data_IF_081158218785
#
_entry.id   IF_081158218785
#
_cell.length_a   1.000
_cell.length_b   1.000
_cell.length_c   1.000
_cell.angle_alpha   90.00
_cell.angle_beta   90.00
_cell.angle_gamma   90.00
#
_symmetry.space_group_name_H-M   'P 1'
#
loop_
_entity.id
_entity.type
_entity.pdbx_description
1 polymer ?
#
# COMPACT_ATOMS: atom_id res chain seq x y z
N UNK A 1 28.65 4.54 -6.10
CA UNK A 1 27.42 4.61 -5.50
C UNK A 1 26.60 3.43 -4.73
N UNK A 2 26.29 3.68 -3.25
CA UNK A 2 25.38 2.62 -3.20
C UNK A 2 24.31 2.45 -3.49
N UNK A 3 23.64 1.02 -3.94
CA UNK A 3 22.21 0.88 -4.43
C UNK A 3 21.40 1.08 -3.21
N UNK A 4 20.23 1.13 -2.82
CA UNK A 4 19.07 1.11 -1.74
C UNK A 4 18.50 -0.08 -2.07
N UNK A 5 18.77 -1.53 -1.20
CA UNK A 5 18.31 -2.50 -1.06
C UNK A 5 16.99 -2.74 -0.50
N UNK A 6 16.27 -3.01 -1.04
CA UNK A 6 14.44 -3.63 -0.18
C UNK A 6 15.22 -4.43 0.93
N UNK A 7 14.32 -3.83 1.84
CA UNK A 7 14.49 -5.66 3.14
C UNK A 7 13.94 -6.55 2.30
N UNK A 8 14.80 -7.73 2.66
CA UNK A 8 13.90 -9.02 2.23
C UNK A 8 12.07 -9.41 2.54
N UNK A 9 11.60 -9.48 1.84
CA UNK A 9 10.39 -9.91 2.12
C UNK A 9 10.05 -11.00 3.16
N UNK A 10 10.72 -12.04 3.62
CA UNK A 10 10.93 -12.70 5.09
C UNK A 10 10.85 -11.78 6.17
N UNK A 11 11.48 -10.96 6.43
CA UNK A 11 11.27 -9.83 7.13
C UNK A 11 10.78 -8.88 6.97
N UNK A 12 9.74 -8.22 6.49
CA UNK A 12 8.77 -7.53 5.80
C UNK A 12 6.94 -8.15 6.35
N UNK A 13 6.96 -9.19 5.56
CA UNK A 13 5.83 -9.90 5.71
C UNK A 13 5.33 -10.26 6.96
N UNK A 14 5.83 -10.49 7.87
CA UNK A 14 5.32 -10.82 9.55
C UNK A 14 4.60 -9.47 9.88
N UNK A 15 6.01 -8.13 9.64
CA UNK A 15 5.24 -7.01 10.28
C UNK A 15 3.83 -6.35 9.59
N UNK A 16 3.81 -6.35 7.85
CA UNK A 16 2.67 -6.35 7.50
C UNK A 16 1.49 -6.84 7.47
N UNK A 17 1.93 -8.71 8.13
CA UNK A 17 0.75 -9.50 8.62
C UNK A 17 0.11 -8.73 9.67
N UNK A 18 0.78 -8.62 10.99
CA UNK A 18 0.27 -8.54 12.15
C UNK A 18 -0.31 -7.13 12.08
N UNK A 19 0.17 -6.00 11.49
CA UNK A 19 -0.65 -4.82 10.89
C UNK A 19 -1.87 -4.65 10.21
N UNK A 20 -2.12 -5.54 9.06
CA UNK A 20 -3.31 -6.23 8.67
C UNK A 20 -4.57 -6.38 9.48
N UNK A 21 -3.60 -7.57 10.26
CA UNK A 21 -4.62 -8.52 11.37
C UNK A 21 -5.40 -6.91 12.37
N UNK A 22 -4.43 -6.32 13.15
CA UNK A 22 -4.99 -5.12 13.67
C UNK A 22 -6.01 -4.21 12.80
N UNK A 23 -5.69 -3.88 11.92
CA UNK A 23 -6.37 -2.61 11.21
C UNK A 23 -8.06 -3.48 10.79
N UNK A 24 -7.99 -4.85 10.42
CA UNK A 24 -8.97 -5.95 10.13
C UNK A 24 -9.83 -6.11 11.09
N UNK A 25 -9.25 -6.21 12.24
CA UNK A 25 -9.88 -6.72 13.45
C UNK A 25 -10.87 -5.18 14.40
N UNK A 26 -10.42 -4.07 13.99
CA UNK A 26 -10.96 -3.04 14.19
C UNK A 26 -12.18 -2.54 13.72
N UNK A 27 -11.56 -2.39 11.88
CA UNK A 27 -12.67 -2.19 11.21
C UNK A 27 -13.61 -2.82 10.79
N UNK A 28 -13.16 -4.45 10.68
CA UNK A 28 -13.73 -5.60 10.33
C UNK A 28 -14.22 -5.59 8.69
N UNK A 29 -14.06 -6.57 8.18
CA UNK A 29 -15.01 -6.85 6.26
C UNK A 29 -16.30 -6.63 6.58
N UNK A 30 -16.63 -6.70 7.50
CA UNK A 30 -18.05 -6.10 7.64
C UNK A 30 -19.00 -5.12 6.89
N UNK A 31 -17.84 -3.94 7.14
CA UNK A 31 -18.07 -2.40 6.64
C UNK A 31 -17.45 -2.35 5.20
N UNK A 32 -16.66 -3.31 4.89
CA UNK A 32 -16.34 -3.53 3.56
C UNK A 32 -17.42 -3.93 3.12
N UNK A 33 -18.08 -5.26 3.17
CA UNK A 33 -18.56 -5.85 2.29
C UNK A 33 -20.46 -5.20 2.06
N UNK A 34 -20.32 -4.33 3.44
CA UNK A 34 -21.89 -3.59 2.88
C UNK A 34 -21.89 -2.19 2.01
N UNK A 35 -20.59 -1.35 2.10
CA UNK A 35 -20.70 -0.69 1.42
C UNK A 35 -20.05 -0.50 -0.35
N UNK A 36 -19.09 -1.65 -0.06
CA UNK A 36 -18.95 -1.76 -1.48
C UNK A 36 -19.06 -2.96 -2.46
N UNK A 37 -20.00 -3.26 -3.60
CA UNK A 37 -20.35 -4.14 -4.08
C UNK A 37 -19.67 -5.38 -4.78
N UNK A 38 -19.37 -6.78 -4.58
CA UNK A 38 -18.76 -7.62 -4.84
C UNK A 38 -18.00 -7.56 -6.09
N UNK A 39 -18.82 -7.14 -6.99
CA UNK A 39 -18.31 -6.91 -8.22
C UNK A 39 -18.26 -5.93 -8.89
N UNK A 40 -17.68 -4.50 -7.63
CA UNK A 40 -17.24 -3.34 -8.14
C UNK A 40 -15.98 -4.23 -8.49
N UNK A 41 -15.42 -3.03 -9.10
CA UNK A 41 -13.73 -3.46 -9.84
C UNK A 41 -13.15 -1.73 -9.65
N UNK A 42 -11.60 -1.53 -9.46
CA UNK A 42 -11.10 -0.46 -8.94
C UNK A 42 -9.87 -0.09 -10.02
N UNK A 43 -9.60 0.60 -10.51
CA UNK A 43 -8.55 1.51 -10.76
C UNK A 43 -8.15 2.93 -10.36
N UNK A 44 -6.69 2.88 -10.26
CA UNK A 44 -6.16 4.26 -9.46
C UNK A 44 -5.02 4.37 -9.28
N UNK A 45 -4.20 5.40 -8.25
CA UNK A 45 -3.09 4.90 -7.91
C UNK A 45 -3.31 6.16 -6.84
N UNK A 46 -2.29 5.67 -5.94
CA UNK A 46 -1.72 6.90 -5.24
C UNK A 46 -0.77 7.30 -5.20
N UNK A 47 -1.35 9.28 -5.20
CA UNK A 47 -0.19 10.08 -5.32
C UNK A 47 0.50 10.83 -4.11
N UNK A 48 1.37 11.22 -4.39
CA UNK A 48 1.75 12.07 -3.52
C UNK A 48 1.30 13.41 -3.31
N UNK A 49 0.54 13.67 -1.85
CA UNK A 49 0.30 15.17 -1.20
C UNK A 49 1.31 16.26 -1.17
N UNK A 50 2.52 15.61 -0.69
CA UNK A 50 3.77 16.46 -0.57
C UNK A 50 4.98 16.32 -1.30
N UNK A 51 6.34 17.24 -1.43
CA UNK A 51 7.23 16.77 -1.53
C UNK A 51 7.81 16.11 -0.31
N UNK A 52 9.10 14.87 -0.84
CA UNK A 52 9.55 14.36 -0.70
C UNK A 52 9.88 12.98 -0.66
N UNK A 53 10.83 12.06 0.39
CA UNK A 53 11.27 10.92 -0.16
C UNK A 53 10.45 9.62 -0.21
N UNK A 54 10.03 8.40 -1.26
CA UNK A 54 8.97 7.31 -0.94
C UNK A 54 10.34 6.64 -0.38
N UNK A 55 9.53 5.60 0.86
CA UNK A 55 9.67 4.91 1.31
C UNK A 55 8.29 3.71 2.17
N UNK A 56 8.75 3.02 2.26
CA UNK A 56 7.35 1.72 2.11
C UNK A 56 6.63 1.18 1.29
N UNK A 57 6.88 0.95 -0.16
CA UNK A 57 6.55 1.04 -1.37
C UNK A 57 6.17 -0.86 -1.54
N UNK A 58 7.26 -1.40 -1.03
CA UNK A 58 7.52 -2.75 -0.53
C UNK A 58 6.51 -3.13 0.34
N UNK A 59 6.19 -2.95 1.74
CA UNK A 59 5.58 -2.94 2.69
C UNK A 59 4.05 -2.76 2.20
N UNK A 60 3.75 -1.59 1.53
CA UNK A 60 2.50 -1.60 0.27
C UNK A 60 1.80 -2.49 -0.28
N UNK A 61 2.71 -2.81 -1.32
CA UNK A 61 2.53 -3.90 -2.36
C UNK A 61 2.47 -4.99 -1.42
N UNK A 62 3.22 -5.51 -0.70
CA UNK A 62 3.04 -6.66 0.21
C UNK A 62 1.33 -6.79 1.07
N UNK A 63 0.86 -5.44 1.56
CA UNK A 63 -0.65 -5.54 1.94
C UNK A 63 -1.20 -5.82 1.09
N UNK A 64 -0.95 -5.27 -0.06
CA UNK A 64 -2.33 -5.33 -1.46
C UNK A 64 -2.21 -6.78 -1.39
N UNK A 65 -1.01 -7.83 -1.15
CA UNK A 65 -0.62 -8.78 -1.97
C UNK A 65 -1.15 -9.58 -0.82
N UNK A 66 -1.47 -9.91 0.10
CA UNK A 66 -1.79 -10.66 1.42
C UNK A 66 -3.21 -10.55 1.60
N UNK A 67 -4.16 -9.32 1.10
CA UNK A 67 -5.10 -8.96 1.20
C UNK A 67 -5.88 -10.06 -0.20
N UNK A 68 -5.70 -9.67 -1.00
CA UNK A 68 -5.78 -10.28 -2.41
C UNK A 68 -4.66 -10.65 -3.35
N UNK A 69 -4.08 -11.60 -3.54
CA UNK A 69 -2.97 -12.02 -4.90
C UNK A 69 -3.43 -11.61 -6.06
N UNK A 70 -4.37 -11.59 -6.39
CA UNK A 70 -5.06 -11.41 -7.66
C UNK A 70 -5.28 -9.68 -8.28
N UNK A 71 -4.97 -8.87 -7.26
CA UNK A 71 -4.48 -7.26 -7.38
C UNK A 71 -3.36 -7.25 -7.92
N UNK A 72 -3.26 -6.02 -9.38
CA UNK A 72 -2.30 -5.59 -9.95
C UNK A 72 -1.73 -4.63 -9.31
N UNK A 73 -0.69 -4.83 -8.31
CA UNK A 73 -0.16 -3.27 -8.16
C UNK A 73 1.18 -2.77 -8.73
N UNK A 74 1.43 -2.14 -9.32
CA UNK A 74 2.86 -1.26 -9.94
C UNK A 74 2.93 -0.60 -9.04
N UNK A 75 4.37 -0.50 -8.33
CA UNK A 75 5.75 0.62 -8.31
C UNK A 75 6.25 1.74 -9.12
N UNK A 76 5.51 2.73 -9.26
CA UNK A 76 5.57 3.74 -10.07
C UNK A 76 6.73 5.01 -9.81
N UNK A 77 7.02 4.58 -8.14
CA UNK A 77 8.16 5.50 -7.48
C UNK A 77 8.94 4.42 -6.75
N UNK A 78 9.90 3.69 -6.55
CA UNK A 78 10.21 3.19 -5.77
C UNK A 78 10.92 3.85 -4.64
N UNK A 79 11.21 2.63 -3.19
CA UNK A 79 11.89 3.78 -1.96
C UNK A 79 13.06 4.57 -2.74
N UNK A 80 13.56 5.54 -2.60
CA UNK A 80 14.46 6.82 -2.16
C UNK A 80 13.95 7.24 -3.57
N UNK A 81 12.84 7.40 -4.24
CA UNK A 81 12.66 8.12 -5.29
C UNK A 81 11.93 9.72 -4.48
N UNK A 82 12.40 10.75 -5.07
CA UNK A 82 12.40 12.17 -4.18
C UNK A 82 11.20 12.25 -5.42
N UNK A 83 9.57 12.58 -4.86
CA UNK A 83 8.40 13.36 -5.90
C UNK A 83 7.68 14.46 -5.14
N UNK A 84 7.33 15.13 -5.83
CA UNK A 84 6.60 16.64 -6.24
C UNK A 84 5.04 16.03 -5.78
N UNK A 85 4.61 17.00 -5.14
CA UNK A 85 2.63 16.96 -5.23
C UNK A 85 2.14 16.29 -6.26
N UNK A 86 1.47 15.35 -6.33
CA UNK A 86 0.54 15.36 -7.46
C UNK A 86 1.30 14.12 -8.44
N UNK A 87 2.47 13.65 -8.12
CA UNK A 87 3.31 12.37 -8.73
C UNK A 87 2.33 10.91 -8.46
N UNK A 88 1.98 10.37 -8.80
CA UNK A 88 1.73 8.80 -8.94
C UNK A 88 2.77 8.38 -8.31
N UNK A 89 2.78 7.59 -7.23
CA UNK A 89 3.56 6.96 -6.64
C UNK A 89 3.20 5.13 -6.47
N UNK A 90 1.95 4.73 -6.58
CA UNK A 90 1.79 3.23 -7.21
C UNK A 90 0.46 3.32 -7.84
N UNK A 91 0.12 2.37 -8.64
CA UNK A 91 -1.44 2.07 -9.51
C UNK A 91 -1.87 0.87 -8.60
N UNK A 92 -2.73 0.63 -8.97
CA UNK A 92 -3.58 -0.31 -8.07
C UNK A 92 -4.44 -0.78 -8.97
N UNK A 93 -5.27 -1.72 -9.12
CA UNK A 93 -6.09 -2.49 -9.96
C UNK A 93 -6.49 -4.08 -9.91
N UNK A 94 -7.85 -4.20 -9.77
CA UNK A 94 -8.56 -5.19 -9.36
C UNK A 94 -9.86 -5.34 -8.21
N UNK A 95 -10.47 -6.43 -7.83
CA UNK A 95 -11.40 -5.88 -6.92
C UNK A 95 -11.20 -5.15 -5.95
N UNK A 96 -12.46 -4.33 -5.78
CA UNK A 96 -12.79 -3.03 -5.11
C UNK A 96 -12.37 -2.88 -3.40
N UNK A 97 -13.37 -4.39 -3.53
CA UNK A 97 -13.25 -4.82 -2.03
C UNK A 97 -11.71 -5.09 -1.14
N UNK A 98 -11.03 -6.10 -2.34
CA UNK A 98 -9.69 -5.66 -1.83
C UNK A 98 -8.81 -4.98 -1.73
N UNK A 99 -9.25 -3.47 -2.31
CA UNK A 99 -8.53 -2.24 -2.30
C UNK A 99 -9.08 -1.54 -1.21
N UNK A 100 -10.01 -1.36 -0.88
CA UNK A 100 -10.47 -0.51 0.30
C UNK A 100 -9.79 -1.13 1.59
N UNK A 101 -10.12 -3.07 1.78
CA UNK A 101 -9.51 -3.70 2.72
C UNK A 101 -8.15 -3.48 3.07
N UNK A 102 -7.36 -3.27 1.86
CA UNK A 102 -5.97 -3.26 2.18
C UNK A 102 -5.42 -1.68 2.68
N UNK A 103 -6.29 -1.35 1.85
CA UNK A 103 -5.33 0.56 1.57
C UNK A 103 -5.01 1.36 2.65
N UNK A 104 -6.00 1.04 3.65
CA UNK A 104 -5.47 1.60 4.65
C UNK A 104 -4.08 1.38 5.59
N UNK A 105 -3.89 0.39 5.76
CA UNK A 105 -2.72 -0.37 6.33
C UNK A 105 -1.23 -0.03 5.28
N UNK A 106 -1.90 -0.07 3.74
CA UNK A 106 -1.02 -0.05 2.99
C UNK A 106 -0.16 1.83 3.16
N UNK A 107 -1.29 2.53 2.98
CA UNK A 107 -0.96 3.75 2.99
C UNK A 107 -0.74 4.52 4.27
N UNK A 108 -1.21 3.76 5.22
CA UNK A 108 -0.16 4.31 6.56
C UNK A 108 1.72 3.72 6.60
N UNK A 109 2.07 2.40 6.09
CA UNK A 109 3.57 2.44 5.80
C UNK A 109 4.16 3.36 4.72
N UNK A 110 3.48 3.44 3.58
CA UNK A 110 3.78 4.78 2.56
C UNK A 110 4.14 5.93 3.73
N UNK A 111 3.06 6.73 4.03
CA UNK A 111 3.31 7.94 4.75
C UNK A 111 3.92 8.17 6.24
N UNK A 112 4.11 7.04 6.95
CA UNK A 112 5.02 7.37 7.90
C UNK A 112 6.41 7.00 7.76
N UNK A 113 7.06 5.68 6.50
CA UNK A 113 8.29 5.57 6.29
C UNK A 113 8.86 6.26 5.17
N UNK A 114 7.68 7.12 4.48
CA UNK A 114 8.13 7.86 3.74
C UNK A 114 8.90 9.86 4.71
N UNK A 115 7.53 9.67 5.91
CA UNK A 115 7.70 11.21 6.75
C UNK A 115 8.77 11.02 7.46
N UNK A 116 9.67 9.63 7.94
CA UNK A 116 10.84 9.29 8.20
C UNK A 116 11.92 9.76 7.36
N UNK A 117 12.18 9.11 5.95
CA UNK A 117 12.64 9.32 4.93
C UNK A 117 12.98 10.68 4.49
N UNK A 118 11.84 11.32 4.59
CA UNK A 118 11.93 13.04 4.33
C UNK A 118 12.76 13.82 5.03
#
# INVERSE_FOLDING_TARGET
MREITSLPTLLVEPIVRAALVEDLGRAGDITTAAVVPKEARFSGAMVARRPGTIAGTEAARIAFDLVDPTLDVSILQPDGSVVEPGQPVMHIKGPAQSVVTAERTALNFISHLSGIAT
#
